data_IF_810547733664
#
_entry.id   IF_810547733664
#
_cell.length_a   1.000
_cell.length_b   1.000
_cell.length_c   1.000
_cell.angle_alpha   90.00
_cell.angle_beta   90.00
_cell.angle_gamma   90.00
#
_symmetry.space_group_name_H-M   'P 1'
#
loop_
_entity.id
_entity.type
_entity.pdbx_description
1 polymer ?
#
# COMPACT_ATOMS: atom_id res chain seq x y z
N UNK A 1 22.08 -2.12 -32.82
CA UNK A 1 21.47 -3.84 -32.44
C UNK A 1 20.52 -3.73 -31.52
N UNK A 2 19.40 -4.41 -31.71
CA UNK A 2 18.51 -4.07 -30.84
C UNK A 2 18.06 -5.08 -29.81
N UNK A 3 17.86 -5.35 -28.39
CA UNK A 3 17.47 -6.34 -28.14
C UNK A 3 16.01 -7.26 -28.47
N UNK A 4 15.94 -8.17 -28.62
CA UNK A 4 14.82 -9.00 -29.05
C UNK A 4 14.60 -9.87 -27.88
N UNK A 5 13.19 -9.50 -27.62
CA UNK A 5 12.16 -10.11 -26.20
C UNK A 5 11.35 -11.53 -26.71
N UNK A 6 11.36 -12.29 -26.22
CA UNK A 6 9.99 -13.17 -26.40
C UNK A 6 9.06 -12.72 -24.95
N UNK A 7 7.87 -12.54 -25.89
CA UNK A 7 6.35 -12.24 -25.28
C UNK A 7 6.19 -12.97 -23.92
N UNK A 8 6.16 -14.01 -24.15
CA UNK A 8 5.65 -14.80 -22.52
C UNK A 8 6.56 -14.92 -21.56
N UNK A 9 8.06 -14.64 -21.53
CA UNK A 9 9.08 -14.27 -20.12
C UNK A 9 8.95 -13.06 -20.30
N UNK A 10 9.01 -12.00 -21.02
CA UNK A 10 8.45 -10.56 -20.77
C UNK A 10 7.17 -10.63 -19.94
N UNK A 11 5.80 -11.27 -20.18
CA UNK A 11 4.70 -11.13 -19.61
C UNK A 11 5.14 -11.40 -18.35
N UNK A 12 5.68 -12.59 -17.73
CA UNK A 12 5.88 -13.79 -16.99
C UNK A 12 6.50 -12.30 -16.09
N UNK A 13 7.80 -11.95 -16.10
CA UNK A 13 8.52 -11.04 -15.34
C UNK A 13 7.84 -10.04 -14.48
N UNK A 14 6.67 -9.60 -15.77
CA UNK A 14 6.05 -8.71 -15.11
C UNK A 14 5.00 -8.96 -13.88
N UNK A 15 4.05 -10.05 -14.86
CA UNK A 15 2.94 -10.19 -13.51
C UNK A 15 3.49 -11.55 -12.78
N UNK A 16 4.34 -12.17 -12.44
CA UNK A 16 4.80 -13.03 -11.65
C UNK A 16 4.84 -12.17 -9.86
N UNK A 17 5.89 -11.14 -10.04
CA UNK A 17 6.14 -10.37 -8.99
C UNK A 17 5.34 -9.63 -8.28
N UNK A 18 4.05 -9.11 -9.49
CA UNK A 18 2.86 -8.00 -8.68
C UNK A 18 2.21 -8.96 -7.68
N UNK A 19 1.75 -10.42 -8.64
CA UNK A 19 0.67 -11.14 -7.80
C UNK A 19 1.74 -11.50 -6.40
N UNK A 20 3.12 -11.92 -6.41
CA UNK A 20 3.38 -12.09 -4.99
C UNK A 20 3.59 -11.28 -4.12
N UNK A 21 3.69 -10.23 -4.63
CA UNK A 21 3.92 -8.78 -3.69
C UNK A 21 2.78 -8.68 -3.24
N UNK A 22 1.57 -8.57 -4.01
CA UNK A 22 0.24 -8.42 -3.43
C UNK A 22 -0.05 -9.85 -2.44
N UNK A 23 0.03 -10.79 -2.98
CA UNK A 23 -0.32 -12.13 -1.65
C UNK A 23 0.35 -11.99 -0.84
N UNK A 24 1.83 -11.66 -0.62
CA UNK A 24 2.39 -11.27 0.76
C UNK A 24 2.10 -10.33 1.74
N UNK A 25 2.09 -9.33 0.65
CA UNK A 25 1.37 -8.01 1.40
C UNK A 25 -0.29 -8.25 2.47
N UNK A 26 -0.87 -8.63 1.62
CA UNK A 26 -2.40 -9.34 1.89
C UNK A 26 -1.95 -9.96 3.55
N UNK A 27 -1.35 -11.16 2.88
CA UNK A 27 -1.15 -12.40 4.16
C UNK A 27 -0.20 -11.37 5.60
N UNK A 28 0.40 -10.79 5.28
CA UNK A 28 0.90 -9.58 6.59
C UNK A 28 0.21 -9.23 7.12
N UNK A 29 -0.79 -8.60 6.64
CA UNK A 29 -1.29 -7.28 7.05
C UNK A 29 -2.85 -7.91 6.80
N UNK A 30 -3.27 -9.21 7.26
CA UNK A 30 -4.64 -9.46 8.03
C UNK A 30 -4.79 -9.77 9.35
N UNK A 31 -3.47 -9.81 9.98
CA UNK A 31 -4.19 -9.92 11.30
C UNK A 31 -3.14 -9.04 12.39
N UNK A 32 -3.63 -8.78 13.24
CA UNK A 32 -3.04 -7.67 14.49
C UNK A 32 -3.34 -8.66 16.03
N UNK A 33 -2.03 -9.09 16.32
CA UNK A 33 -0.89 -8.67 16.30
C UNK A 33 -0.11 -8.68 14.87
N UNK A 34 0.95 -8.21 14.65
CA UNK A 34 2.00 -8.61 12.92
C UNK A 34 2.77 -9.35 13.92
N UNK A 35 2.65 -10.61 13.03
CA UNK A 35 3.48 -12.39 13.26
C UNK A 35 5.06 -11.72 12.51
N UNK A 36 5.63 -11.97 13.14
CA UNK A 36 6.78 -11.70 12.54
C UNK A 36 7.19 -13.13 11.77
N UNK A 37 6.78 -14.22 11.88
CA UNK A 37 7.00 -15.49 11.13
C UNK A 37 6.51 -15.02 9.85
N UNK A 38 5.16 -14.33 9.61
CA UNK A 38 4.66 -13.61 8.62
C UNK A 38 5.28 -13.15 7.93
N UNK A 39 6.16 -12.23 8.15
CA UNK A 39 6.97 -11.00 7.57
C UNK A 39 7.64 -11.20 7.83
N UNK A 40 8.52 -12.72 8.03
CA UNK A 40 9.71 -13.16 7.08
C UNK A 40 9.65 -13.81 6.27
N UNK A 41 8.70 -14.73 6.03
CA UNK A 41 8.07 -15.44 4.85
C UNK A 41 7.62 -14.38 3.46
N UNK A 42 6.76 -13.52 4.22
CA UNK A 42 6.74 -12.52 2.83
C UNK A 42 7.87 -11.99 2.17
N UNK A 43 8.50 -11.50 3.32
CA UNK A 43 9.78 -10.85 2.59
C UNK A 43 10.64 -11.40 1.85
N UNK A 44 10.83 -12.78 2.25
CA UNK A 44 11.54 -13.80 1.52
C UNK A 44 11.07 -14.25 0.12
N UNK A 45 9.41 -13.96 0.66
CA UNK A 45 8.63 -14.62 -1.03
C UNK A 45 8.70 -13.22 -1.68
N UNK A 46 8.47 -12.05 -1.04
CA UNK A 46 8.64 -10.70 -2.11
C UNK A 46 10.07 -10.48 -2.78
N UNK A 47 11.07 -10.91 -2.11
CA UNK A 47 12.70 -10.40 -2.32
C UNK A 47 13.05 -11.93 -3.47
N UNK A 48 12.61 -13.03 -3.35
CA UNK A 48 12.91 -13.73 -4.33
C UNK A 48 11.80 -13.52 -5.83
N UNK A 49 10.76 -12.93 -5.75
CA UNK A 49 10.05 -12.50 -6.62
C UNK A 49 10.38 -11.45 -7.51
N UNK A 50 11.33 -10.03 -6.32
CA UNK A 50 11.38 -9.37 -7.53
C UNK A 50 12.79 -9.58 -7.81
N UNK A 51 13.93 -10.89 -6.99
CA UNK A 51 14.77 -10.66 -7.94
C UNK A 51 14.75 -12.28 -8.86
N UNK A 52 13.93 -12.78 -9.10
CA UNK A 52 13.67 -13.76 -10.34
C UNK A 52 12.82 -12.97 -11.52
N UNK A 53 12.43 -11.48 -11.46
CA UNK A 53 11.63 -11.03 -11.89
C UNK A 53 12.98 -10.30 -12.67
N UNK A 54 14.09 -9.91 -12.28
CA UNK A 54 15.28 -9.29 -12.61
C UNK A 54 15.62 -10.95 -14.06
N UNK A 55 16.32 -11.68 -13.35
CA UNK A 55 16.99 -12.81 -13.95
C UNK A 55 15.35 -13.63 -15.14
N UNK A 56 14.47 -13.45 -14.50
CA UNK A 56 12.95 -13.78 -15.67
C UNK A 56 13.24 -12.86 -17.44
N UNK A 57 13.41 -11.76 -17.04
CA UNK A 57 13.50 -11.08 -18.05
C UNK A 57 15.00 -11.17 -18.66
N UNK A 58 15.78 -10.96 -18.00
CA UNK A 58 16.85 -11.86 -19.00
C UNK A 58 16.66 -12.85 -19.38
N UNK A 59 16.13 -13.75 -19.04
CA UNK A 59 16.08 -15.14 -19.80
C UNK A 59 14.56 -14.50 -21.09
N UNK A 60 14.08 -13.69 -21.05
CA UNK A 60 13.38 -13.56 -21.97
C UNK A 60 13.97 -13.04 -23.22
N UNK A 61 15.65 -12.23 -23.24
CA UNK A 61 15.98 -12.40 -24.10
C UNK A 61 16.18 -13.36 -25.31
N UNK A 62 15.84 -13.29 -26.22
CA UNK A 62 16.25 -14.13 -27.16
C UNK A 62 17.74 -13.62 -28.55
N UNK A 63 18.14 -12.90 -28.54
CA UNK A 63 19.31 -12.98 -29.28
C UNK A 63 20.65 -12.46 -28.42
N UNK A 64 20.48 -12.65 -27.33
CA UNK A 64 21.55 -12.66 -26.56
C UNK A 64 22.17 -13.88 -25.73
N UNK A 65 22.82 -14.47 -25.28
CA UNK A 65 22.64 -15.64 -23.56
C UNK A 65 22.86 -15.01 -22.79
N UNK A 66 22.65 -14.53 -21.78
CA UNK A 66 23.00 -14.65 -20.66
C UNK A 66 24.01 -15.29 -19.81
N UNK A 67 25.48 -14.91 -19.53
CA UNK A 67 25.92 -15.87 -18.70
C UNK A 67 26.43 -15.20 -17.20
N UNK A 68 25.90 -15.97 -16.22
CA UNK A 68 25.72 -15.07 -15.03
C UNK A 68 26.78 -15.54 -14.13
N UNK A 69 27.53 -14.39 -13.39
CA UNK A 69 28.81 -14.87 -12.23
C UNK A 69 27.60 -15.29 -11.06
N UNK A 70 27.40 -16.48 -10.25
CA UNK A 70 26.96 -17.37 -9.18
C UNK A 70 27.22 -16.13 -7.83
N UNK A 71 28.53 -15.77 -7.69
CA UNK A 71 28.23 -14.68 -6.33
C UNK A 71 27.51 -13.51 -6.72
N UNK A 72 27.39 -13.08 -7.91
CA UNK A 72 26.46 -11.73 -8.13
C UNK A 72 24.93 -12.19 -8.22
N UNK A 73 24.66 -13.35 -8.53
CA UNK A 73 23.32 -13.77 -8.14
C UNK A 73 23.08 -14.18 -6.96
N UNK A 74 23.88 -14.97 -6.20
CA UNK A 74 23.15 -15.07 -5.07
C UNK A 74 23.34 -13.71 -3.57
N UNK A 75 24.63 -12.83 -4.02
CA UNK A 75 24.14 -11.51 -3.18
C UNK A 75 23.29 -10.57 -3.71
N UNK A 76 22.71 -10.74 -5.18
CA UNK A 76 21.56 -9.76 -5.18
C UNK A 76 20.21 -10.44 -4.73
N UNK A 77 20.11 -11.92 -4.87
CA UNK A 77 19.40 -12.54 -4.09
C UNK A 77 19.01 -11.95 -2.30
N UNK A 78 20.29 -12.16 -1.74
CA UNK A 78 20.11 -11.59 -0.74
C UNK A 78 19.53 -10.28 -0.04
N UNK A 79 20.40 -9.41 -1.04
CA UNK A 79 20.11 -8.26 -0.95
C UNK A 79 18.51 -8.28 -1.01
N UNK A 80 17.48 -8.45 -1.87
CA UNK A 80 16.70 -8.29 -2.39
C UNK A 80 15.80 -9.17 -1.31
N UNK A 81 15.87 -9.62 -0.48
CA UNK A 81 15.60 -10.91 0.72
C UNK A 81 15.53 -9.92 1.74
N UNK A 82 16.72 -9.54 2.57
CA UNK A 82 17.16 -8.64 3.41
C UNK A 82 16.48 -7.22 3.26
N UNK A 83 16.27 -6.20 1.93
CA UNK A 83 15.59 -5.38 1.67
C UNK A 83 13.96 -6.08 1.59
N UNK A 84 13.96 -6.55 1.24
CA UNK A 84 12.03 -7.01 1.10
C UNK A 84 11.79 -6.75 2.89
N UNK A 85 12.27 -7.90 3.45
CA UNK A 85 12.37 -7.58 4.85
C UNK A 85 12.18 -6.74 5.85
N UNK A 86 12.70 -6.23 5.65
CA UNK A 86 13.10 -4.70 6.20
C UNK A 86 11.92 -3.62 5.50
N UNK A 87 11.68 -3.64 4.67
CA UNK A 87 10.67 -2.52 4.27
C UNK A 87 9.26 -2.76 4.53
N UNK A 88 8.78 -4.42 4.74
CA UNK A 88 7.90 -5.03 4.87
C UNK A 88 8.15 -4.91 6.93
N UNK A 89 9.00 -4.95 7.57
CA UNK A 89 8.91 -4.80 8.65
C UNK A 89 8.59 -2.99 9.09
N UNK A 90 9.24 -2.45 8.11
CA UNK A 90 9.05 -0.71 8.42
C UNK A 90 7.64 -0.30 8.30
N UNK A 91 6.70 -0.79 7.11
CA UNK A 91 5.98 -0.66 6.94
C UNK A 91 4.86 -1.18 7.47
N UNK A 92 4.95 -2.58 8.27
CA UNK A 92 3.93 -3.06 9.17
C UNK A 92 3.82 -2.96 10.69
N UNK A 93 5.57 -2.76 11.23
CA UNK A 93 5.73 -2.65 12.41
C UNK A 93 5.19 -1.35 13.07
N UNK A 94 6.39 -0.40 12.20
CA UNK A 94 6.03 1.34 12.25
C UNK A 94 4.56 1.31 11.72
N UNK A 95 3.43 1.27 11.71
CA UNK A 95 2.48 1.55 10.84
C UNK A 95 1.64 2.26 12.06
N UNK A 96 1.33 1.65 13.29
CA UNK A 96 0.62 2.27 14.43
C UNK A 96 1.34 3.29 15.15
N UNK A 97 3.08 3.75 14.70
CA UNK A 97 3.56 4.38 15.51
C UNK A 97 3.24 5.70 14.27
N UNK A 98 3.08 5.84 13.04
CA UNK A 98 3.57 6.42 12.17
C UNK A 98 1.60 6.72 11.15
N UNK A 99 1.14 6.59 12.10
CA UNK A 99 -0.45 7.08 11.54
C UNK A 99 -0.61 8.19 11.54
N UNK A 100 0.07 9.70 11.64
CA UNK A 100 0.53 10.62 11.82
C UNK A 100 1.49 11.47 11.14
N UNK A 101 2.19 10.59 10.28
CA UNK A 101 3.46 11.35 9.71
C UNK A 101 3.99 10.46 8.55
N UNK A 102 3.38 11.45 7.54
CA UNK A 102 3.50 11.13 5.86
C UNK A 102 4.71 11.09 5.72
N UNK A 103 5.70 12.36 6.12
CA UNK A 103 7.43 12.07 6.09
C UNK A 103 7.76 10.71 5.75
N UNK A 104 7.89 10.14 6.99
CA UNK A 104 7.99 9.16 7.45
C UNK A 104 7.66 8.18 6.38
N UNK A 105 6.78 7.93 5.96
CA UNK A 105 6.57 6.91 5.00
C UNK A 105 7.35 7.34 3.59
N UNK A 106 7.71 8.19 3.29
CA UNK A 106 8.47 9.12 2.22
C UNK A 106 9.99 8.02 2.56
N UNK A 107 10.40 8.21 3.63
CA UNK A 107 11.94 7.18 3.94
C UNK A 107 11.57 6.18 3.58
N UNK A 108 10.25 4.84 4.30
CA UNK A 108 10.38 3.75 3.96
C UNK A 108 10.36 3.32 2.15
N UNK A 109 9.31 4.23 1.48
CA UNK A 109 9.27 4.04 0.07
C UNK A 109 10.95 4.77 -0.80
N UNK A 110 11.55 5.27 -0.19
CA UNK A 110 12.38 5.89 -0.84
C UNK A 110 13.84 4.49 -0.42
N UNK A 111 13.77 4.06 1.18
CA UNK A 111 14.83 2.44 1.74
C UNK A 111 14.39 1.43 0.52
N UNK A 112 12.75 1.48 0.24
CA UNK A 112 12.89 0.07 -1.37
C UNK A 112 12.83 0.53 -2.17
N UNK A 113 12.69 1.44 -2.92
CA UNK A 113 13.15 2.15 -3.77
C UNK A 113 14.75 1.74 -4.25
N UNK A 114 15.14 2.10 -3.21
CA UNK A 114 17.06 2.04 -3.41
C UNK A 114 17.57 1.11 -3.03
N UNK A 115 17.02 -0.08 -2.62
CA UNK A 115 17.26 -1.38 -2.36
C UNK A 115 16.64 -2.71 -3.27
N UNK A 116 15.85 -1.88 -4.39
CA UNK A 116 15.24 -2.73 -5.09
C UNK A 116 15.88 -2.31 -6.12
N UNK A 117 16.65 -0.76 -6.75
CA UNK A 117 17.44 -0.51 -7.81
C UNK A 117 18.78 -0.51 -7.60
N UNK A 118 19.40 -0.92 -6.18
CA UNK A 118 21.04 -1.70 -5.86
C UNK A 118 20.77 -2.75 -5.80
N UNK A 119 19.83 -3.82 -5.78
CA UNK A 119 19.77 -5.50 -6.43
C UNK A 119 20.00 -5.20 -8.10
N UNK A 120 18.77 -4.69 -8.90
CA UNK A 120 19.06 -4.62 -9.65
C UNK A 120 20.79 -4.16 -10.62
N UNK A 121 21.07 -3.16 -9.77
CA UNK A 121 22.64 -3.02 -10.43
C UNK A 121 23.53 -4.06 -10.32
N UNK A 122 23.38 -4.87 -9.01
CA UNK A 122 23.99 -5.49 -8.56
C UNK A 122 23.69 -7.14 -9.01
N UNK A 123 22.76 -7.54 -9.93
CA UNK A 123 22.61 -8.26 -11.21
C UNK A 123 22.75 -8.34 -12.12
N UNK A 124 22.69 -6.55 -12.50
CA UNK A 124 23.17 -6.32 -13.97
C UNK A 124 24.89 -6.36 -14.45
N UNK A 125 25.37 -5.85 -13.34
CA UNK A 125 27.15 -6.20 -12.95
C UNK A 125 27.16 -7.20 -13.37
N UNK A 126 26.74 -8.57 -12.47
CA UNK A 126 26.75 -9.69 -12.61
C UNK A 126 26.52 -10.64 -14.34
N UNK A 127 26.04 -9.72 -15.14
CA UNK A 127 25.26 -10.47 -15.99
C UNK A 127 26.82 -9.86 -17.32
N UNK A 128 26.80 -11.11 -17.98
CA UNK A 128 27.77 -10.98 -19.21
C UNK A 128 26.32 -11.31 -20.47
N UNK A 129 26.64 -10.62 -21.37
CA UNK A 129 25.72 -10.38 -22.43
C UNK A 129 26.38 -11.17 -23.53
N UNK A 130 26.18 -11.89 -24.06
CA UNK A 130 26.83 -12.78 -25.79
C UNK A 130 25.94 -12.29 -26.58
N UNK A 131 26.07 -12.47 -27.59
CA UNK A 131 25.35 -12.11 -28.98
C UNK A 131 25.73 -13.51 -29.46
N UNK A 132 24.39 -13.92 -29.54
CA UNK A 132 24.23 -15.89 -30.55
C UNK A 132 23.40 -15.21 -31.79
N UNK A 133 22.88 -14.21 -32.10
CA UNK A 133 21.43 -14.24 -33.16
C UNK A 133 21.73 -13.10 -33.20
N UNK A 134 22.31 -12.22 -34.74
CA UNK A 134 21.83 -11.11 -35.05
C UNK A 134 20.21 -11.55 -36.32
N UNK A 135 19.50 -10.65 -35.48
CA UNK A 135 17.97 -10.90 -36.42
C UNK A 135 17.79 -9.58 -37.33
N UNK A 136 17.25 -10.22 -38.73
CA UNK A 136 17.05 -9.52 -39.45
C UNK A 136 15.76 -8.74 -39.27
N UNK A 137 16.32 -7.20 -39.89
CA UNK A 137 15.23 -5.96 -39.19
C UNK A 137 14.11 -6.36 -39.83
N UNK A 138 12.95 -6.59 -39.05
CA UNK A 138 11.92 -6.77 -39.92
C UNK A 138 10.06 -6.92 -38.93
N UNK A 139 10.85 -8.02 -37.60
CA UNK A 139 9.72 -8.60 -37.20
C UNK A 139 9.99 -7.92 -35.58
N UNK A 140 10.66 -6.72 -35.46
CA UNK A 140 10.88 -5.74 -33.91
C UNK A 140 9.58 -5.14 -33.63
N UNK A 141 9.43 -5.01 -32.57
CA UNK A 141 8.13 -4.36 -32.46
C UNK A 141 8.37 -2.83 -32.46
N UNK A 142 7.53 -2.39 -33.16
CA UNK A 142 8.16 -0.99 -33.60
C UNK A 142 8.05 0.25 -32.57
N UNK A 143 9.06 1.13 -32.78
CA UNK A 143 9.04 1.46 -31.27
C UNK A 143 7.52 2.30 -30.49
N UNK A 144 6.61 2.75 -31.64
CA UNK A 144 5.67 3.47 -31.41
C UNK A 144 4.79 2.27 -30.51
N UNK A 145 4.72 1.24 -31.03
CA UNK A 145 4.46 -0.14 -30.22
C UNK A 145 4.78 -0.04 -28.85
N UNK A 146 5.84 0.03 -28.54
CA UNK A 146 6.82 -0.03 -27.52
C UNK A 146 6.54 1.23 -26.40
N UNK A 147 6.38 2.53 -26.94
CA UNK A 147 6.01 4.19 -26.53
C UNK A 147 4.28 3.42 -26.17
N UNK A 148 3.82 3.10 -26.72
CA UNK A 148 1.85 2.79 -26.72
C UNK A 148 1.85 1.70 -25.57
N UNK A 149 2.39 1.05 -25.16
CA UNK A 149 2.59 -0.17 -23.53
C UNK A 149 2.98 0.62 -23.00
N UNK A 150 4.11 1.52 -23.07
CA UNK A 150 4.35 2.32 -21.62
C UNK A 150 3.82 3.32 -21.42
N UNK A 151 3.12 4.16 -22.43
CA UNK A 151 2.08 4.57 -22.23
C UNK A 151 0.73 4.32 -20.98
N UNK A 152 0.42 3.16 -21.81
CA UNK A 152 -0.94 2.34 -21.19
C UNK A 152 -0.95 2.07 -19.36
N UNK A 153 0.52 1.03 -19.43
CA UNK A 153 1.17 0.90 -18.13
C UNK A 153 0.90 2.28 -17.02
N UNK A 154 1.57 2.95 -17.24
CA UNK A 154 1.64 4.09 -16.88
C UNK A 154 0.44 5.23 -16.25
N UNK A 155 -0.57 5.06 -17.39
CA UNK A 155 -1.54 5.51 -17.04
C UNK A 155 -2.38 4.54 -16.03
N UNK A 156 -2.21 3.24 -16.32
CA UNK A 156 -2.81 2.32 -15.54
C UNK A 156 -2.18 2.14 -14.31
N UNK A 157 -1.24 2.44 -13.86
CA UNK A 157 -0.42 2.42 -12.54
C UNK A 157 -1.04 3.62 -11.70
N UNK A 158 -1.07 4.96 -12.60
CA UNK A 158 -1.63 6.40 -12.22
C UNK A 158 -3.09 6.53 -11.81
N UNK A 159 -3.69 5.64 -12.28
CA UNK A 159 -5.38 5.79 -11.64
C UNK A 159 -5.38 4.64 -10.51
N UNK A 160 -4.68 3.20 -11.09
CA UNK A 160 -4.32 2.77 -9.39
C UNK A 160 -4.01 3.40 -8.37
N UNK A 161 -3.44 4.07 -8.40
CA UNK A 161 -2.43 4.87 -7.17
C UNK A 161 -3.95 6.20 -6.72
N UNK A 162 -4.70 6.86 -8.03
CA UNK A 162 -5.16 7.81 -7.24
C UNK A 162 -6.71 7.18 -6.72
N UNK A 163 -7.34 6.20 -7.62
CA UNK A 163 -8.41 5.45 -7.14
C UNK A 163 -8.13 4.83 -5.39
N UNK A 164 -6.82 4.23 -5.32
CA UNK A 164 -6.62 3.66 -3.72
C UNK A 164 -6.64 5.23 -3.06
N UNK A 165 -5.70 6.38 -3.44
CA UNK A 165 -5.68 7.37 -2.62
C UNK A 165 -7.01 7.79 -2.23
N UNK A 166 -7.78 8.41 -3.02
CA UNK A 166 -9.35 8.64 -2.99
C UNK A 166 -10.33 7.75 -2.32
N UNK A 167 -9.69 6.30 -2.10
CA UNK A 167 -11.04 5.56 -1.64
C UNK A 167 -10.15 5.77 -0.46
N UNK A 168 -8.86 5.96 0.11
CA UNK A 168 -8.27 5.83 1.74
C UNK A 168 -8.86 7.56 1.99
N UNK A 169 -8.59 8.45 1.42
CA UNK A 169 -9.32 9.45 1.79
C UNK A 169 -10.88 10.05 2.36
N UNK A 170 -11.53 8.94 1.50
CA UNK A 170 -13.35 8.92 1.16
C UNK A 170 -13.50 7.77 2.50
N UNK A 171 -12.67 6.66 2.76
CA UNK A 171 -12.91 6.19 3.98
C UNK A 171 -12.79 6.98 5.42
N UNK A 172 -11.47 7.72 5.34
CA UNK A 172 -10.78 8.32 6.60
C UNK A 172 -12.04 9.27 7.09
N UNK A 173 -12.45 10.15 5.94
CA UNK A 173 -13.97 11.47 5.98
C UNK A 173 -15.11 10.77 6.48
N UNK A 174 -15.26 9.74 6.27
CA UNK A 174 -16.34 8.87 6.30
C UNK A 174 -16.44 8.45 8.32
N UNK A 175 -14.84 7.84 8.48
CA UNK A 175 -14.36 7.70 9.68
C UNK A 175 -14.40 8.97 10.90
N UNK A 176 -14.05 10.06 10.31
CA UNK A 176 -14.35 11.64 10.63
C UNK A 176 -15.48 11.90 11.40
N UNK A 177 -16.37 11.79 9.78
CA UNK A 177 -17.73 11.91 10.39
C UNK A 177 -18.60 11.08 11.09
N UNK A 178 -18.69 9.86 11.09
CA UNK A 178 -18.69 9.21 12.42
C UNK A 178 -18.40 9.04 13.66
N UNK A 179 -17.65 9.77 13.74
CA UNK A 179 -16.45 9.81 15.31
C UNK A 179 -17.23 11.48 15.51
N UNK A 180 -17.60 12.25 14.82
CA UNK A 180 -18.66 13.62 15.06
C UNK A 180 -20.44 13.50 15.45
N UNK A 181 -20.47 12.37 15.29
CA UNK A 181 -21.58 11.96 15.86
C UNK A 181 -21.63 11.51 17.53
N UNK A 182 -21.47 12.93 18.77
CA UNK A 182 -20.86 12.77 19.84
C UNK A 182 -22.32 12.35 20.19
N UNK A 183 -22.64 11.46 20.85
CA UNK A 183 -23.67 11.33 21.40
C UNK A 183 -23.67 11.96 22.64
N UNK A 184 -24.30 13.17 23.73
CA UNK A 184 -24.39 13.45 24.60
C UNK A 184 -25.32 13.16 25.47
N UNK A 185 -25.20 12.20 26.49
CA UNK A 185 -26.07 11.59 27.14
C UNK A 185 -25.64 12.24 28.63
N UNK A 186 -27.14 12.71 28.73
CA UNK A 186 -27.14 13.79 30.41
C UNK A 186 -27.61 13.21 30.99
N UNK A 187 -26.76 12.79 31.79
CA UNK A 187 -27.45 11.95 33.33
C UNK A 187 -28.25 13.09 34.07
N UNK A 188 -29.66 13.61 34.70
CA UNK A 188 -29.79 13.94 35.36
C UNK A 188 -30.38 13.31 36.97
N UNK A 189 -29.69 14.57 38.08
CA UNK A 189 -29.42 13.35 38.94
C UNK A 189 -30.72 14.16 40.27
N UNK A 190 -31.22 13.66 40.59
CA UNK A 190 -32.81 14.34 41.48
C UNK A 190 -31.73 15.07 42.88
N UNK A 191 -32.88 15.76 43.84
CA UNK A 191 -31.78 15.83 45.23
C UNK A 191 -31.30 15.06 45.92
N UNK A 192 -31.99 13.71 45.59
CA UNK A 192 -32.17 12.28 46.37
C UNK A 192 -30.49 11.53 45.95
N UNK A 193 -29.91 12.07 44.83
CA UNK A 193 -29.27 11.31 44.00
C UNK A 193 -29.39 9.83 43.31
N UNK A 194 -31.35 10.18 42.57
CA UNK A 194 -31.62 9.34 42.07
C UNK A 194 -31.62 9.56 40.75
N UNK A 195 -30.81 9.11 39.59
CA UNK A 195 -30.85 8.45 37.80
C UNK A 195 -32.40 8.83 37.21
N UNK A 196 -32.65 9.75 36.32
CA UNK A 196 -33.48 9.76 35.52
C UNK A 196 -33.09 9.05 34.51
N UNK A 197 -34.02 8.08 34.31
CA UNK A 197 -34.00 7.04 33.07
C UNK A 197 -35.23 7.17 31.97
N UNK A 198 -35.45 6.88 30.90
CA UNK A 198 -36.69 6.47 30.13
C UNK A 198 -37.07 4.92 30.62
N UNK A 199 -38.17 5.30 30.09
CA UNK A 199 -39.45 3.72 30.86
C UNK A 199 -38.87 2.46 30.50
N UNK A 200 -37.62 2.47 29.53
CA UNK A 200 -36.95 1.54 28.99
C UNK A 200 -36.02 0.54 29.66
N UNK A 201 -35.61 1.79 31.15
CA UNK A 201 -34.35 1.71 31.43
C UNK A 201 -33.20 2.29 31.28
N UNK A 202 -32.50 3.22 30.60
CA UNK A 202 -31.56 3.62 29.46
C UNK A 202 -31.66 5.01 30.08
N UNK A 203 -30.39 5.29 29.84
CA UNK A 203 -30.03 7.41 30.47
C UNK A 203 -30.33 8.10 28.71
N UNK A 204 -31.41 8.76 28.66
CA UNK A 204 -31.74 10.08 27.94
C UNK A 204 -30.29 10.33 27.09
N UNK A 205 -30.34 9.67 25.96
CA UNK A 205 -28.93 10.28 25.36
C UNK A 205 -29.45 10.95 23.86
N UNK A 206 -28.97 12.05 23.45
CA UNK A 206 -29.34 12.54 22.44
C UNK A 206 -28.11 12.76 21.82
N UNK A 207 -28.20 12.77 20.07
CA UNK A 207 -27.03 12.64 19.12
C UNK A 207 -27.14 13.95 18.65
N UNK A 208 -25.96 14.69 18.86
CA UNK A 208 -25.46 16.63 18.77
C UNK A 208 -25.13 16.49 17.21
N UNK A 209 -25.70 16.58 16.01
CA UNK A 209 -25.59 17.48 14.81
C UNK A 209 -25.09 18.80 15.17
N UNK A 210 -24.33 19.38 14.37
CA UNK A 210 -24.07 20.94 14.31
C UNK A 210 -25.01 21.72 13.97
N UNK A 211 -26.49 21.31 13.96
CA UNK A 211 -27.76 21.94 14.00
C UNK A 211 -28.29 22.54 14.76
N UNK A 212 -27.79 21.88 16.48
CA UNK A 212 -28.49 22.20 17.63
C UNK A 212 -27.70 23.35 18.44
N UNK A 213 -26.68 23.69 17.92
CA UNK A 213 -26.05 24.75 18.30
C UNK A 213 -26.49 26.61 18.18
N UNK A 214 -27.59 26.28 17.43
CA UNK A 214 -28.62 27.60 16.99
C UNK A 214 -29.71 27.50 17.72
N UNK A 215 -30.21 26.64 18.26
CA UNK A 215 -31.56 27.02 19.18
C UNK A 215 -31.28 26.58 20.71
N UNK A 216 -31.19 28.39 20.79
CA UNK A 216 -31.10 28.91 22.33
C UNK A 216 -32.59 28.91 23.21
N UNK A 217 -32.95 27.43 23.88
CA UNK A 217 -34.60 26.70 24.67
C UNK A 217 -35.05 28.36 25.09
N UNK A 218 -36.14 28.95 24.77
CA UNK A 218 -36.77 29.78 25.27
C UNK A 218 -37.42 29.50 26.62
N UNK A 219 -36.89 29.84 27.70
CA UNK A 219 -37.04 30.09 28.42
C UNK A 219 -38.65 30.43 29.34
N UNK A 220 -39.20 29.50 29.93
CA UNK A 220 -40.95 29.96 30.05
C UNK A 220 -40.76 31.24 31.42
N UNK A 221 -41.44 31.79 30.74
CA UNK A 221 -41.86 33.25 31.65
C UNK A 221 -43.24 33.03 32.89
N UNK A 222 -42.00 33.06 33.83
CA UNK A 222 -42.96 32.74 35.03
C UNK A 222 -44.28 33.62 35.38
N UNK A 223 -45.09 33.15 35.55
CA UNK A 223 -46.43 34.50 35.68
C UNK A 223 -46.48 34.86 37.08
N UNK A 224 -45.96 36.40 36.92
CA UNK A 224 -46.23 37.32 37.67
C UNK A 224 -47.77 37.31 38.03
N UNK A 225 -47.52 36.75 39.68
CA UNK A 225 -48.72 36.73 40.38
C UNK A 225 -48.82 38.23 41.21
N UNK A 226 -49.18 39.12 41.11
CA UNK A 226 -49.88 40.47 41.76
C UNK A 226 -51.24 39.79 42.44
N UNK A 227 -51.13 40.44 43.71
CA UNK A 227 -52.29 40.43 44.38
C UNK A 227 -51.71 40.05 46.05
#
# INVERSE_FOLDING_TARGET
>A
MQVAYSSGFTAASFFVPILVLLAAFVAVGTNSPVSWWRLITGGVLCGTAVCGMHYLGNASIDNYTCVYQPAYVISSAIIAIVASNVALAMFFVFKAMWANSWWKRVISAVVLAGAVSGMHWCAAFGTHYRLVKIKPKGNEPSRSATVAVVICLSLSACFIIAISAILRARNMRRSVLRAQQITLGAAIFDKSGRILVDPHGFIPSAVVTDSFLGKVLPLPEAPMTAD
#
